data_IF_799172231424
#
_entry.id   IF_799172231424
#
_cell.length_a   1.000
_cell.length_b   1.000
_cell.length_c   1.000
_cell.angle_alpha   90.00
_cell.angle_beta   90.00
_cell.angle_gamma   90.00
#
_symmetry.space_group_name_H-M   'P 1'
#
loop_
_entity.id
_entity.type
_entity.pdbx_description
1 polymer ?
#
# COMPACT_ATOMS: atom_id res chain seq x y z
N UNK A 1 -46.10 -0.63 -15.94
CA UNK A 1 -46.33 0.81 -16.87
C UNK A 1 -46.33 2.00 -15.72
N UNK A 2 -46.88 1.56 -13.79
CA UNK A 2 -45.90 2.83 -13.21
C UNK A 2 -44.85 2.99 -13.82
N UNK A 3 -43.92 1.90 -13.37
CA UNK A 3 -42.36 2.57 -13.24
C UNK A 3 -42.14 3.00 -14.15
N UNK A 4 -42.39 2.90 -15.55
CA UNK A 4 -41.95 3.48 -16.75
C UNK A 4 -42.90 5.46 -16.67
N UNK A 5 -43.54 5.17 -15.96
CA UNK A 5 -43.99 6.42 -15.44
C UNK A 5 -43.35 7.54 -14.63
N UNK A 6 -42.87 7.19 -13.22
CA UNK A 6 -41.78 6.94 -12.19
C UNK A 6 -40.63 7.28 -13.00
N UNK A 7 -40.46 6.80 -14.10
CA UNK A 7 -38.86 6.57 -14.53
C UNK A 7 -38.84 8.02 -15.77
N UNK A 8 -39.76 8.49 -16.07
CA UNK A 8 -40.43 10.02 -16.72
C UNK A 8 -40.52 11.10 -15.72
N UNK A 9 -40.75 11.19 -14.67
CA UNK A 9 -40.65 12.09 -13.61
C UNK A 9 -39.29 12.16 -12.78
N UNK A 10 -37.82 11.27 -13.37
CA UNK A 10 -37.06 10.71 -12.62
C UNK A 10 -36.97 10.73 -11.19
N UNK A 11 -38.33 9.84 -10.59
CA UNK A 11 -38.20 8.95 -9.83
C UNK A 11 -37.72 7.99 -9.24
N UNK A 12 -37.72 7.42 -10.37
CA UNK A 12 -36.84 5.82 -10.10
C UNK A 12 -35.56 6.29 -11.44
N UNK A 13 -35.11 5.12 -11.32
CA UNK A 13 -33.78 5.02 -12.41
C UNK A 13 -34.29 4.57 -13.12
N UNK A 14 -33.71 4.69 -14.66
CA UNK A 14 -34.06 3.53 -16.01
C UNK A 14 -32.72 2.44 -15.67
N UNK A 15 -33.08 1.29 -15.00
CA UNK A 15 -32.08 0.22 -15.13
C UNK A 15 -31.94 -0.28 -16.12
N UNK A 16 -31.02 -0.98 -16.66
CA UNK A 16 -30.07 -1.81 -17.56
C UNK A 16 -29.36 -3.09 -17.20
N UNK A 17 -29.39 -4.55 -17.77
CA UNK A 17 -28.26 -5.52 -17.36
C UNK A 17 -27.56 -5.27 -18.46
N UNK A 18 -26.49 -5.16 -17.57
CA UNK A 18 -24.88 -5.09 -18.67
C UNK A 18 -24.62 -6.04 -19.50
N UNK A 19 -24.07 -5.37 -20.67
CA UNK A 19 -24.28 -5.89 -21.78
C UNK A 19 -23.42 -7.27 -22.11
N UNK A 20 -22.33 -7.15 -20.72
CA UNK A 20 -21.26 -8.16 -20.90
C UNK A 20 -21.84 -9.39 -19.70
N UNK A 21 -23.48 -9.72 -19.47
CA UNK A 21 -23.96 -10.47 -18.95
C UNK A 21 -23.04 -10.56 -17.40
N UNK A 22 -23.06 -9.30 -17.11
CA UNK A 22 -22.32 -9.46 -15.57
C UNK A 22 -20.64 -9.54 -15.26
N UNK A 23 -20.29 -10.70 -16.50
CA UNK A 23 -18.72 -11.27 -16.39
C UNK A 23 -17.76 -10.13 -16.08
N UNK A 24 -17.63 -9.09 -16.88
CA UNK A 24 -16.83 -7.77 -16.54
C UNK A 24 -16.80 -7.41 -15.10
N UNK A 25 -18.19 -7.55 -14.27
CA UNK A 25 -17.98 -7.01 -12.96
C UNK A 25 -17.53 -7.85 -11.82
N UNK A 26 -17.39 -9.74 -12.82
CA UNK A 26 -16.66 -10.66 -11.65
C UNK A 26 -15.70 -10.80 -11.80
N UNK A 27 -15.48 -10.35 -13.24
CA UNK A 27 -13.85 -10.66 -13.39
C UNK A 27 -12.93 -9.44 -12.48
N UNK A 28 -13.35 -8.22 -12.83
CA UNK A 28 -12.84 -7.16 -11.93
C UNK A 28 -13.06 -7.39 -10.23
N UNK A 29 -14.11 -7.78 -9.46
CA UNK A 29 -13.83 -8.43 -8.55
C UNK A 29 -13.16 -9.22 -7.86
N UNK A 30 -13.00 -10.47 -9.21
CA UNK A 30 -11.78 -11.94 -8.80
C UNK A 30 -10.35 -11.27 -9.11
N UNK A 31 -9.97 -10.37 -9.85
CA UNK A 31 -8.65 -9.87 -9.86
C UNK A 31 -7.95 -9.03 -8.76
N UNK A 32 -9.47 -8.74 -7.13
CA UNK A 32 -8.79 -8.54 -6.05
C UNK A 32 -8.66 -9.39 -5.28
N UNK A 33 -9.87 -10.44 -5.53
CA UNK A 33 -10.13 -12.04 -4.27
C UNK A 33 -9.00 -13.10 -4.77
N UNK A 34 -8.44 -13.11 -5.89
CA UNK A 34 -7.32 -14.00 -6.21
C UNK A 34 -5.50 -13.34 -6.21
N UNK A 35 -5.44 -12.69 -5.70
CA UNK A 35 -4.41 -11.89 -5.43
C UNK A 35 -3.31 -13.28 -4.05
N UNK A 36 -2.08 -13.37 -4.39
CA UNK A 36 -1.72 -14.70 -3.84
C UNK A 36 -1.66 -15.10 -2.52
N UNK A 37 -1.61 -13.98 -2.16
CA UNK A 37 -1.74 -14.09 -0.53
C UNK A 37 -3.37 -14.32 0.26
N UNK A 38 -4.16 -13.28 -0.54
CA UNK A 38 -5.40 -13.55 0.03
C UNK A 38 -6.15 -14.96 -0.20
N UNK A 39 -6.02 -15.47 -1.74
CA UNK A 39 -6.37 -16.72 -2.27
C UNK A 39 -8.08 -16.65 -1.83
N UNK A 40 -8.89 -16.00 -1.84
CA UNK A 40 -10.24 -15.98 -1.38
C UNK A 40 -10.70 -17.17 -2.62
N UNK A 41 -11.98 -17.54 -2.77
CA UNK A 41 -13.22 -18.31 -3.57
C UNK A 41 -13.38 -17.27 -4.71
N UNK A 42 -13.14 -17.76 -5.65
CA UNK A 42 -13.82 -16.38 -6.70
C UNK A 42 -15.48 -16.32 -7.18
N UNK A 43 -15.78 -15.49 -7.11
CA UNK A 43 -17.35 -15.45 -7.39
C UNK A 43 -17.41 -16.02 -8.87
N UNK A 44 -18.79 -15.95 -8.89
CA UNK A 44 -19.29 -16.50 -10.66
C UNK A 44 -20.73 -15.39 -11.20
N UNK A 45 -20.39 -15.86 -12.39
CA UNK A 45 -21.20 -15.11 -12.88
C UNK A 45 -22.93 -15.79 -12.96
N UNK A 46 -24.13 -15.62 -12.82
CA UNK A 46 -25.06 -15.99 -12.79
C UNK A 46 -25.39 -17.10 -13.99
N UNK A 47 -25.23 -18.26 -13.51
CA UNK A 47 -25.23 -19.68 -14.38
C UNK A 47 -26.67 -19.72 -14.89
N UNK A 48 -27.73 -19.21 -16.04
CA UNK A 48 -28.45 -19.12 -16.43
C UNK A 48 -29.10 -18.21 -17.45
N UNK A 49 -29.88 -18.12 -18.50
CA UNK A 49 -30.06 -17.14 -19.75
C UNK A 49 -30.91 -16.21 -19.13
N UNK A 50 -30.21 -15.05 -18.41
CA UNK A 50 -31.12 -14.55 -18.15
C UNK A 50 -31.58 -13.18 -19.30
N UNK A 51 -32.47 -13.02 -20.09
CA UNK A 51 -33.34 -12.46 -20.28
C UNK A 51 -34.28 -12.13 -19.74
N UNK A 52 -34.12 -11.11 -19.40
CA UNK A 52 -35.70 -10.59 -18.48
C UNK A 52 -36.81 -10.56 -19.53
N UNK A 53 -37.60 -11.81 -19.08
CA UNK A 53 -38.54 -12.96 -20.18
C UNK A 53 -39.82 -11.82 -20.12
N UNK A 54 -39.77 -11.35 -21.18
CA UNK A 54 -41.51 -10.30 -21.24
C UNK A 54 -41.93 -11.56 -21.69
N UNK A 55 -42.34 -12.45 -21.64
CA UNK A 55 -43.16 -13.70 -22.01
C UNK A 55 -44.15 -14.05 -20.91
N UNK A 56 -45.40 -13.82 -20.70
CA UNK A 56 -46.59 -13.98 -21.12
C UNK A 56 -47.21 -15.38 -19.65
N UNK A 57 -45.97 -15.66 -18.95
CA UNK A 57 -46.30 -16.19 -17.83
C UNK A 57 -46.10 -15.53 -16.48
N UNK A 58 -47.18 -15.72 -15.73
CA UNK A 58 -47.41 -14.93 -14.51
C UNK A 58 -45.64 -15.92 -13.34
N UNK A 59 -44.79 -15.52 -13.70
CA UNK A 59 -43.24 -15.94 -12.82
C UNK A 59 -43.64 -15.32 -11.86
N UNK A 60 -43.47 -15.34 -10.56
CA UNK A 60 -43.16 -13.99 -9.44
C UNK A 60 -41.94 -13.66 -10.12
N UNK A 61 -42.05 -12.47 -9.68
CA UNK A 61 -40.43 -12.01 -9.50
C UNK A 61 -39.67 -12.34 -8.39
N UNK A 62 -38.62 -12.50 -8.68
CA UNK A 62 -37.57 -13.14 -7.50
C UNK A 62 -37.51 -11.10 -6.63
N UNK A 63 -36.59 -11.80 -5.20
CA UNK A 63 -36.73 -11.12 -4.74
C UNK A 63 -36.12 -9.76 -4.84
N UNK A 64 -34.74 -10.26 -5.47
CA UNK A 64 -33.73 -8.88 -6.17
C UNK A 64 -34.12 -8.43 -7.08
N UNK A 65 -35.06 -9.09 -7.81
CA UNK A 65 -35.81 -8.10 -8.75
C UNK A 65 -36.70 -6.98 -8.33
N UNK A 66 -37.51 -7.59 -7.54
CA UNK A 66 -38.30 -6.06 -6.57
C UNK A 66 -37.43 -5.28 -5.77
N UNK A 67 -36.39 -5.30 -5.01
CA UNK A 67 -34.95 -4.87 -4.65
C UNK A 67 -35.06 -4.18 -5.46
N UNK A 68 -34.55 -4.25 -6.63
CA UNK A 68 -33.94 -3.38 -7.81
C UNK A 68 -34.96 -2.46 -8.73
N UNK A 69 -36.23 -2.81 -8.18
CA UNK A 69 -37.63 -1.85 -8.72
C UNK A 69 -37.60 -1.21 -8.41
N UNK A 70 -37.85 -1.14 -6.58
CA UNK A 70 -38.16 -0.56 -5.68
C UNK A 70 -36.61 0.61 -5.78
N UNK A 71 -35.49 0.42 -6.24
CA UNK A 71 -34.44 1.89 -6.02
C UNK A 71 -34.97 2.96 -6.86
N UNK A 72 -34.83 4.08 -5.58
CA UNK A 72 -35.42 5.38 -5.89
C UNK A 72 -34.29 6.55 -6.51
N UNK A 73 -34.39 7.40 -7.27
CA UNK A 73 -33.19 8.42 -7.15
C UNK A 73 -32.88 9.14 -6.16
N UNK A 74 -33.54 9.47 -5.51
CA UNK A 74 -33.38 10.00 -4.31
C UNK A 74 -32.12 9.26 -3.65
N UNK A 75 -32.68 7.72 -3.36
CA UNK A 75 -31.09 6.55 -2.81
C UNK A 75 -29.89 6.71 -3.04
N UNK A 76 -30.15 7.01 -4.57
CA UNK A 76 -29.20 6.94 -5.83
C UNK A 76 -28.24 8.21 -5.05
N UNK A 77 -28.53 9.25 -5.23
CA UNK A 77 -28.21 11.09 -5.36
C UNK A 77 -27.63 10.77 -3.99
N UNK A 78 -28.53 10.10 -2.88
CA UNK A 78 -27.86 10.27 -1.32
C UNK A 78 -26.84 8.76 -1.10
N UNK A 79 -26.74 8.25 -2.42
CA UNK A 79 -25.91 7.33 -1.51
C UNK A 79 -26.38 6.33 -0.63
N UNK A 80 -27.68 6.06 0.15
CA UNK A 80 -28.43 5.57 0.76
C UNK A 80 -29.31 4.20 0.36
N UNK A 81 -29.41 3.47 -0.57
CA UNK A 81 -29.67 2.28 -0.31
C UNK A 81 -29.10 1.75 0.47
N UNK A 82 -30.32 0.67 0.59
CA UNK A 82 -29.81 -0.48 2.11
C UNK A 82 -29.08 -1.68 1.93
N UNK A 83 -27.95 -2.12 2.06
CA UNK A 83 -27.13 -3.24 1.68
C UNK A 83 -28.10 -3.85 1.95
N UNK A 84 -28.84 -4.61 2.37
CA UNK A 84 -29.84 -5.71 2.56
C UNK A 84 -30.73 -6.24 1.90
N UNK A 85 -31.21 -6.94 1.29
CA UNK A 85 -32.31 -7.27 0.35
C UNK A 85 -32.70 -9.00 1.10
N UNK A 86 -33.90 -8.46 1.77
CA UNK A 86 -34.60 -9.49 2.71
C UNK A 86 -33.10 -10.02 3.49
N UNK A 87 -33.22 -11.66 4.06
CA UNK A 87 -32.61 -12.28 4.25
C UNK A 87 -31.44 -13.24 3.61
N UNK A 88 -31.86 -12.91 2.27
CA UNK A 88 -31.64 -13.95 1.14
C UNK A 88 -30.48 -13.18 0.28
N UNK A 89 -30.27 -11.89 0.00
CA UNK A 89 -29.34 -11.03 -1.09
C UNK A 89 -28.72 -9.82 -0.07
N UNK A 90 -27.35 -9.57 -0.53
CA UNK A 90 -26.52 -8.34 -0.51
C UNK A 90 -26.45 -7.82 -1.06
N UNK A 91 -26.87 -6.04 -1.28
CA UNK A 91 -27.09 -5.12 -2.71
C UNK A 91 -25.85 -4.33 -2.16
N UNK A 92 -24.43 -4.75 -3.33
CA UNK A 92 -23.46 -3.34 -2.98
C UNK A 92 -23.53 -2.11 -4.42
N UNK A 93 -23.44 -1.41 -4.25
CA UNK A 93 -23.36 -0.24 -5.28
C UNK A 93 -22.06 0.82 -5.40
N UNK A 94 -22.19 1.48 -6.79
CA UNK A 94 -21.19 2.36 -6.31
C UNK A 94 -21.83 3.74 -7.34
N UNK A 95 -21.64 4.84 -6.67
CA UNK A 95 -22.61 6.15 -7.45
C UNK A 95 -21.34 6.84 -8.42
N UNK A 96 -21.65 7.69 -9.27
CA UNK A 96 -20.63 8.60 -10.18
C UNK A 96 -22.01 9.74 -10.54
N UNK A 97 -21.13 10.92 -10.58
CA UNK A 97 -22.13 12.44 -10.89
C UNK A 97 -22.49 12.15 -12.16
N UNK A 98 -23.20 12.64 -12.81
CA UNK A 98 -24.02 12.43 -13.90
C UNK A 98 -24.50 11.22 -14.15
N UNK A 99 -24.53 11.04 -16.01
CA UNK A 99 -25.19 10.18 -16.53
C UNK A 99 -24.94 8.67 -16.68
N UNK A 100 -23.47 9.00 -16.49
CA UNK A 100 -22.50 7.77 -17.07
C UNK A 100 -22.43 6.98 -15.93
N UNK A 101 -22.86 5.10 -15.64
CA UNK A 101 -22.72 4.76 -14.64
C UNK A 101 -21.13 4.65 -14.34
N UNK A 102 -20.29 4.22 -12.89
CA UNK A 102 -19.34 4.07 -12.79
C UNK A 102 -18.92 2.64 -13.70
N UNK A 103 -17.49 2.20 -13.67
CA UNK A 103 -17.14 1.26 -14.44
C UNK A 103 -16.68 0.24 -13.70
N UNK A 104 -16.53 -1.25 -13.54
CA UNK A 104 -16.30 -1.99 -12.35
C UNK A 104 -14.93 -2.01 -11.88
N UNK A 105 -13.83 -1.21 -12.62
CA UNK A 105 -12.62 -1.18 -12.21
C UNK A 105 -12.88 0.34 -11.19
N UNK A 106 -13.84 1.63 -11.24
CA UNK A 106 -13.97 2.71 -10.71
C UNK A 106 -15.23 2.04 -9.58
N UNK A 107 -16.05 0.99 -9.74
CA UNK A 107 -16.69 1.00 -8.61
C UNK A 107 -15.89 -0.24 -7.42
N UNK A 108 -14.82 -0.78 -7.89
CA UNK A 108 -13.72 -1.32 -7.03
C UNK A 108 -12.79 -0.85 -6.50
N UNK A 109 -12.41 0.35 -6.99
CA UNK A 109 -11.69 1.50 -6.07
C UNK A 109 -12.37 2.56 -5.14
N UNK A 110 -13.79 2.23 -5.36
CA UNK A 110 -14.81 2.71 -4.45
C UNK A 110 -15.18 2.63 -3.61
N UNK A 111 -14.99 1.04 -3.40
CA UNK A 111 -15.32 0.05 -2.72
C UNK A 111 -14.04 -0.27 -2.15
N UNK A 112 -12.72 -0.23 -2.44
CA UNK A 112 -11.78 -0.41 -1.59
C UNK A 112 -11.41 1.07 -1.13
N UNK A 113 -11.68 2.05 -1.20
CA UNK A 113 -12.20 2.97 0.32
C UNK A 113 -13.07 2.56 1.56
N UNK A 114 -13.62 1.50 1.23
CA UNK A 114 -14.30 1.22 2.65
C UNK A 114 -13.32 0.68 3.52
N UNK A 115 -11.99 -0.06 3.44
CA UNK A 115 -10.99 -0.26 4.04
C UNK A 115 -10.17 0.38 4.57
N UNK A 116 -10.37 1.99 4.41
CA UNK A 116 -9.52 3.10 5.33
C UNK A 116 -10.73 3.42 6.38
N UNK A 117 -12.02 3.06 5.88
CA UNK A 117 -12.93 3.40 6.97
C UNK A 117 -13.22 2.26 8.26
N UNK A 118 -12.90 1.19 7.79
CA UNK A 118 -12.78 -0.11 9.30
C UNK A 118 -11.51 0.22 9.87
N UNK A 119 -10.52 0.78 9.34
CA UNK A 119 -8.89 0.84 10.27
C UNK A 119 -8.48 -0.37 10.15
N UNK A 120 -7.74 -0.53 10.88
CA UNK A 120 -6.46 -1.92 11.16
C UNK A 120 -7.67 -2.88 12.13
N UNK A 121 -7.91 -2.65 13.03
CA UNK A 121 -9.30 -3.56 13.97
C UNK A 121 -9.74 -4.28 13.32
N UNK A 122 -9.87 -5.61 13.33
CA UNK A 122 -10.80 -6.58 13.47
C UNK A 122 -12.35 -6.05 13.06
N UNK A 123 -12.87 -5.89 11.87
CA UNK A 123 -13.89 -5.63 11.47
C UNK A 123 -15.26 -5.65 12.18
N UNK A 124 -16.16 -4.60 12.84
CA UNK A 124 -17.44 -5.53 13.93
C UNK A 124 -18.46 -5.84 13.05
N UNK A 125 -19.04 -6.65 14.51
CA UNK A 125 -20.37 -7.74 13.53
C UNK A 125 -21.19 -6.30 12.67
N UNK A 126 -21.96 -7.07 11.94
CA UNK A 126 -23.41 -6.26 11.31
C UNK A 126 -24.27 -6.10 12.04
N UNK A 127 -25.11 -4.74 12.03
CA UNK A 127 -26.52 -4.53 12.93
C UNK A 127 -27.08 -3.55 11.94
N UNK A 128 -28.56 -4.36 12.34
CA UNK A 128 -29.41 -3.32 11.64
C UNK A 128 -29.60 -2.17 12.48
N UNK A 129 -30.00 -1.41 11.57
CA UNK A 129 -30.52 0.43 11.86
C UNK A 129 -32.05 -0.18 12.40
N UNK A 130 -31.65 0.43 14.03
CA UNK A 130 -32.81 -0.01 15.10
C UNK A 130 -33.42 1.21 15.10
N UNK A 131 -34.78 1.66 14.46
CA UNK A 131 -35.32 2.95 14.62
C UNK A 131 -35.35 4.20 15.16
N UNK A 132 -34.28 3.67 16.60
CA UNK A 132 -34.57 4.72 17.72
C UNK A 132 -33.40 5.06 18.46
N UNK A 133 -32.13 5.01 17.31
CA UNK A 133 -30.71 5.81 18.43
C UNK A 133 -30.17 6.15 17.41
N UNK A 134 -30.02 7.80 18.46
CA UNK A 134 -29.42 9.02 17.37
C UNK A 134 -27.49 8.73 17.39
N UNK A 135 -27.33 7.82 17.65
CA UNK A 135 -25.96 7.25 18.17
C UNK A 135 -25.61 6.24 16.76
N UNK A 136 -24.36 6.71 16.25
CA UNK A 136 -24.19 5.23 14.99
C UNK A 136 -22.83 4.54 15.80
N UNK A 137 -23.72 3.20 16.02
CA UNK A 137 -23.23 2.25 16.64
C UNK A 137 -22.08 1.33 15.62
N UNK A 138 -21.22 0.37 16.36
CA UNK A 138 -19.92 -0.08 15.43
C UNK A 138 -20.43 -0.66 14.20
N UNK A 139 -21.63 -1.48 14.60
CA UNK A 139 -22.21 -2.10 13.86
C UNK A 139 -22.69 -1.51 12.28
N UNK A 140 -23.12 -0.47 12.44
CA UNK A 140 -23.92 0.42 11.39
C UNK A 140 -22.78 1.33 9.93
N UNK A 141 -21.78 0.95 10.54
CA UNK A 141 -21.12 1.28 9.41
C UNK A 141 -20.73 0.76 7.86
N UNK A 142 -21.52 -0.45 8.03
CA UNK A 142 -22.25 -1.04 6.74
C UNK A 142 -22.98 -0.54 5.86
N UNK A 143 -23.86 0.61 6.19
CA UNK A 143 -24.54 1.42 5.86
C UNK A 143 -23.64 2.38 4.94
N UNK A 144 -22.50 2.48 5.27
CA UNK A 144 -21.74 3.12 3.82
C UNK A 144 -21.69 2.41 2.68
N UNK A 145 -22.06 3.07 1.62
CA UNK A 145 -21.62 1.92 0.27
C UNK A 145 -20.33 1.35 -0.18
N UNK A 146 -19.43 2.19 0.72
CA UNK A 146 -17.92 2.04 0.12
C UNK A 146 -17.68 0.40 1.41
N UNK A 147 -17.81 0.77 2.64
CA UNK A 147 -17.89 -0.12 3.12
C UNK A 147 -18.47 -1.08 3.06
N UNK A 148 -19.90 -1.46 2.57
CA UNK A 148 -20.56 -2.50 2.40
C UNK A 148 -20.49 -3.29 1.44
N UNK A 149 -19.62 -2.53 0.27
CA UNK A 149 -19.12 -2.69 -0.82
C UNK A 149 -17.60 -4.32 -0.36
N UNK A 150 -16.82 -3.01 0.30
CA UNK A 150 -15.68 -3.79 0.67
C UNK A 150 -15.77 -5.19 1.26
N UNK A 151 -16.64 -4.55 2.60
CA UNK A 151 -17.06 -6.13 3.32
C UNK A 151 -17.43 -7.36 2.56
N UNK A 152 -18.63 -6.97 1.40
CA UNK A 152 -19.02 -7.76 0.88
C UNK A 152 -17.60 -8.45 -0.27
N UNK A 153 -16.82 -7.84 -0.59
CA UNK A 153 -16.25 -8.17 -1.86
C UNK A 153 -15.15 -9.17 -0.82
N UNK A 154 -14.91 -9.14 0.42
CA UNK A 154 -13.85 -9.63 0.71
C UNK A 154 -14.08 -10.95 1.97
N UNK A 155 -15.76 -11.05 1.86
CA UNK A 155 -15.97 -12.44 2.36
C UNK A 155 -15.36 -13.72 1.99
N UNK A 156 -15.64 -14.87 2.84
CA UNK A 156 -14.77 -16.12 2.81
C UNK A 156 -15.41 -17.30 1.90
N UNK A 157 -16.89 -16.68 1.52
CA UNK A 157 -17.49 -17.67 0.69
C UNK A 157 -17.30 -17.44 -0.58
N UNK A 158 -17.95 -17.81 -1.91
CA UNK A 158 -18.25 -17.57 -3.03
C UNK A 158 -19.47 -17.24 -3.22
N UNK A 159 -19.98 -16.32 -4.11
CA UNK A 159 -21.18 -15.98 -4.36
C UNK A 159 -21.31 -15.96 -5.96
N UNK A 160 -22.69 -15.42 -6.35
CA UNK A 160 -22.68 -15.19 -7.93
C UNK A 160 -23.35 -13.68 -7.63
N UNK A 161 -22.45 -13.12 -8.59
CA UNK A 161 -22.73 -11.48 -8.19
C UNK A 161 -23.87 -11.52 -9.89
N UNK A 162 -24.79 -10.20 -9.41
CA UNK A 162 -25.52 -9.67 -10.95
C UNK A 162 -25.04 -8.63 -10.64
N UNK A 163 -24.54 -7.34 -11.84
CA UNK A 163 -24.81 -6.35 -11.76
C UNK A 163 -25.19 -5.60 -12.71
N UNK A 164 -26.11 -4.36 -12.68
CA UNK A 164 -27.07 -3.69 -13.39
C UNK A 164 -26.72 -2.09 -13.57
N UNK A 165 -26.65 -1.12 -14.09
CA UNK A 165 -26.55 0.21 -14.37
C UNK A 165 -27.78 0.71 -14.40
N UNK A 166 -27.66 1.44 -13.43
CA UNK A 166 -29.13 2.62 -13.58
C UNK A 166 -28.85 4.09 -14.07
N UNK A 167 -29.11 4.63 -14.63
CA UNK A 167 -29.53 5.73 -15.11
C UNK A 167 -30.74 6.74 -15.30
N UNK A 168 -30.52 7.97 -15.63
CA UNK A 168 -31.56 8.91 -15.23
C UNK A 168 -31.90 9.79 -14.10
N UNK A 169 -31.16 9.58 -12.82
CA UNK A 169 -31.22 10.51 -11.95
C UNK A 169 -30.01 11.49 -12.13
N UNK A 170 -29.95 11.99 -10.96
CA UNK A 170 -28.63 13.12 -11.27
C UNK A 170 -27.52 12.78 -11.11
N UNK A 171 -27.25 11.36 -9.93
CA UNK A 171 -26.29 10.81 -10.28
C UNK A 171 -26.39 9.15 -11.13
N UNK A 172 -25.45 8.53 -11.97
CA UNK A 172 -25.34 7.03 -12.48
C UNK A 172 -24.68 5.79 -10.94
N UNK A 173 -25.46 5.26 -11.08
CA UNK A 173 -24.71 3.99 -10.43
C UNK A 173 -24.74 2.69 -10.84
N UNK A 174 -23.76 1.70 -10.50
CA UNK A 174 -23.69 0.07 -10.66
C UNK A 174 -23.84 -0.54 -9.36
N UNK A 175 -25.22 -1.47 -9.58
CA UNK A 175 -25.44 -1.79 -8.50
C UNK A 175 -25.53 -3.42 -8.64
N UNK A 176 -24.86 -3.58 -7.86
CA UNK A 176 -24.65 -5.23 -7.58
C UNK A 176 -25.30 -6.19 -6.73
N UNK A 177 -25.87 -7.22 -6.73
CA UNK A 177 -26.65 -8.40 -6.15
C UNK A 177 -25.91 -8.91 -5.73
N UNK A 178 -25.86 -9.83 -4.53
CA UNK A 178 -24.61 -11.11 -4.40
C UNK A 178 -25.77 -11.85 -3.94
N UNK A 179 -25.72 -13.28 -4.37
CA UNK A 179 -26.85 -14.46 -4.04
C UNK A 179 -27.27 -15.27 -2.79
N UNK A 180 -25.89 -14.93 -1.88
CA UNK A 180 -26.49 -15.24 -0.73
C UNK A 180 -25.54 -13.75 0.53
N UNK A 181 -26.34 -13.44 1.58
CA UNK A 181 -26.31 -12.31 2.30
C UNK A 181 -24.74 -12.41 3.00
N UNK A 182 -24.30 -11.59 3.12
CA UNK A 182 -23.06 -11.22 3.34
C UNK A 182 -22.80 -10.15 4.53
N UNK A 183 -23.98 -9.51 4.75
CA UNK A 183 -24.14 -8.60 6.22
C UNK A 183 -25.62 -9.26 6.60
N UNK A 184 -25.24 -9.70 7.62
CA UNK A 184 -26.13 -10.68 8.12
C UNK A 184 -25.86 -10.08 9.74
N UNK A 185 -27.06 -9.93 10.72
CA UNK A 185 -26.76 -9.70 12.19
C UNK A 185 -26.26 -10.29 12.73
N UNK A 186 -25.19 -9.56 13.91
CA UNK A 186 -24.81 -10.04 14.77
C UNK A 186 -23.36 -11.22 14.53
N UNK A 187 -23.08 -10.80 12.98
CA UNK A 187 -22.19 -11.63 12.03
C UNK A 187 -21.23 -10.36 11.58
N UNK A 188 -19.55 -11.01 11.88
CA UNK A 188 -18.85 -10.34 11.04
C UNK A 188 -18.44 -10.67 9.69
N UNK A 189 -18.85 -9.93 9.19
CA UNK A 189 -19.13 -10.42 7.35
C UNK A 189 -16.95 -10.90 6.81
N UNK A 190 -16.58 -10.66 7.25
CA UNK A 190 -15.15 -10.80 6.94
C UNK A 190 -14.53 -11.69 8.39
N UNK A 191 -13.63 -12.97 7.92
CA UNK A 191 -13.25 -13.41 9.77
C UNK A 191 -11.39 -13.16 9.66
N UNK A 192 -11.35 -12.91 10.96
CA UNK A 192 -10.29 -12.69 11.58
C UNK A 192 -8.99 -13.18 10.78
N UNK A 193 -8.92 -14.57 10.16
CA UNK A 193 -7.97 -14.88 9.45
C UNK A 193 -7.78 -14.29 7.79
N UNK A 194 -8.95 -14.10 7.28
CA UNK A 194 -8.76 -13.05 6.30
C UNK A 194 -8.90 -11.73 6.45
N UNK A 195 -9.21 -11.17 7.52
CA UNK A 195 -8.78 -9.80 7.73
C UNK A 195 -7.44 -9.28 8.27
N UNK A 196 -6.27 -10.35 8.97
CA UNK A 196 -5.01 -10.51 8.88
C UNK A 196 -4.40 -10.70 7.35
N UNK A 197 -5.04 -11.32 6.64
CA UNK A 197 -4.30 -11.30 5.17
C UNK A 197 -4.48 -10.23 3.93
N UNK A 198 -5.59 -9.31 4.63
CA UNK A 198 -5.44 -7.85 3.72
C UNK A 198 -5.13 -7.03 4.33
N UNK A 199 -4.69 -7.25 5.72
CA UNK A 199 -4.02 -6.47 6.68
C UNK A 199 -2.23 -6.20 6.31
N UNK A 200 -2.23 -7.50 5.86
CA UNK A 200 -0.59 -8.06 5.61
C UNK A 200 -0.24 -7.34 3.76
N UNK A 201 -1.17 -7.59 3.27
CA UNK A 201 -1.48 -6.96 1.88
C UNK A 201 -1.55 -5.37 2.14
N UNK A 202 -2.28 -5.07 2.88
CA UNK A 202 -2.73 -3.28 2.70
C UNK A 202 -1.03 -2.52 2.87
N UNK A 203 -0.13 -3.73 4.11
CA UNK A 203 0.60 -3.47 4.70
C UNK A 203 2.67 -3.03 3.94
N UNK A 204 1.48 -4.09 3.11
CA UNK A 204 2.71 -4.63 1.90
C UNK A 204 3.77 -3.17 1.54
N UNK A 205 4.74 -3.03 1.60
CA UNK A 205 5.71 -1.80 1.43
C UNK A 205 5.69 -1.81 -0.29
N UNK A 206 5.55 -0.47 -0.46
CA UNK A 206 6.06 -0.08 -1.98
C UNK A 206 7.33 0.24 -1.98
N UNK A 207 7.88 -0.18 -3.19
CA UNK A 207 9.61 0.23 -3.11
C UNK A 207 9.63 0.49 -4.76
N UNK A 208 10.25 1.51 -4.75
CA UNK A 208 10.49 2.26 -6.25
C UNK A 208 11.77 2.88 -6.27
N UNK A 209 12.50 2.33 -7.16
CA UNK A 209 14.04 2.85 -7.40
C UNK A 209 14.62 4.27 -7.55
N UNK A 210 14.82 5.13 -6.65
CA UNK A 210 15.60 6.39 -6.80
C UNK A 210 16.36 6.73 -8.27
N UNK A 211 15.96 7.47 -8.89
CA UNK A 211 16.88 8.19 -9.53
C UNK A 211 18.24 8.33 -9.36
N UNK A 212 18.99 8.60 -10.78
CA UNK A 212 20.61 8.84 -10.30
C UNK A 212 20.44 10.13 -9.88
N UNK A 213 19.98 11.38 -9.63
CA UNK A 213 20.27 12.45 -9.05
C UNK A 213 19.48 12.43 -7.14
N UNK A 214 19.31 11.09 -6.95
CA UNK A 214 18.47 11.22 -5.93
C UNK A 214 18.97 9.44 -4.75
N UNK A 215 20.10 8.71 -5.91
CA UNK A 215 20.76 7.92 -5.83
C UNK A 215 20.91 7.50 -4.37
N UNK A 216 21.69 8.80 -3.50
CA UNK A 216 22.31 8.60 -1.80
C UNK A 216 24.11 8.41 -2.18
N UNK A 217 23.96 7.74 -2.98
CA UNK A 217 25.49 7.83 -3.58
C UNK A 217 26.56 9.11 -3.26
N UNK A 218 26.13 9.82 -3.55
CA UNK A 218 26.61 11.56 -3.08
C UNK A 218 26.90 10.97 -1.78
N UNK A 219 26.25 11.24 -0.96
CA UNK A 219 26.33 11.59 0.50
C UNK A 219 27.00 10.59 1.05
N UNK A 220 26.76 9.36 0.60
CA UNK A 220 27.46 7.81 0.84
C UNK A 220 29.11 7.96 0.59
N UNK A 221 28.96 8.33 -0.57
CA UNK A 221 30.70 8.44 -1.34
C UNK A 221 31.78 9.82 -0.16
N UNK A 222 30.40 10.93 -0.15
CA UNK A 222 31.15 12.26 0.62
C UNK A 222 31.57 11.57 2.05
N UNK A 223 30.74 10.87 2.42
CA UNK A 223 31.65 9.89 3.83
C UNK A 223 31.88 8.98 3.92
N UNK A 224 32.47 8.38 2.62
CA UNK A 224 33.18 7.26 2.67
C UNK A 224 34.76 7.90 2.29
N UNK A 225 34.76 8.72 1.14
CA UNK A 225 35.93 9.02 0.55
C UNK A 225 36.60 10.24 1.21
N UNK A 226 36.14 10.80 1.92
CA UNK A 226 36.86 11.35 2.81
C UNK A 226 38.18 11.33 3.04
N UNK A 227 39.27 12.12 3.31
CA UNK A 227 40.75 11.92 3.84
C UNK A 227 40.80 10.96 4.55
N UNK A 228 39.96 11.19 5.58
CA UNK A 228 40.56 10.46 6.99
C UNK A 228 39.81 9.44 7.05
N UNK A 229 38.77 8.55 6.31
CA UNK A 229 39.09 7.23 6.11
C UNK A 229 39.54 6.82 4.65
N UNK A 230 39.66 7.29 3.85
CA UNK A 230 40.17 7.06 2.64
C UNK A 230 39.17 5.69 2.03
N UNK A 231 38.47 5.75 2.06
CA UNK A 231 37.42 4.49 1.50
C UNK A 231 37.16 4.33 -0.10
N UNK A 232 37.33 3.26 -0.96
CA UNK A 232 36.95 3.16 -1.80
C UNK A 232 35.21 4.03 -2.16
N UNK A 233 34.97 4.69 -3.36
CA UNK A 233 33.20 5.18 -3.57
C UNK A 233 32.44 3.53 -3.98
N UNK A 234 31.27 4.03 -3.41
CA UNK A 234 30.32 2.73 -4.07
C UNK A 234 30.22 3.56 -5.32
N UNK A 235 29.73 2.58 -6.36
CA UNK A 235 29.44 2.75 -7.75
C UNK A 235 28.08 2.87 -8.14
N UNK A 236 27.36 3.47 -9.03
CA UNK A 236 25.95 3.02 -9.65
C UNK A 236 25.79 1.88 -10.44
N UNK A 237 26.66 1.23 -10.98
CA UNK A 237 26.33 0.11 -11.68
C UNK A 237 28.54 -0.32 -11.69
N UNK A 238 28.30 -2.04 -11.97
CA UNK A 238 28.94 -2.49 -12.17
C UNK A 238 30.20 -2.32 -13.46
N UNK A 239 31.72 -1.81 -13.77
CA UNK A 239 31.57 -2.21 -14.74
C UNK A 239 31.83 -3.41 -16.00
N UNK A 240 31.70 -4.57 -14.61
CA UNK A 240 31.49 -5.67 -15.28
C UNK A 240 30.92 -6.55 -15.76
N UNK A 241 28.90 -6.12 -15.04
CA UNK A 241 28.05 -6.76 -14.89
C UNK A 241 27.31 -7.05 -16.09
N UNK A 242 27.50 -8.31 -16.90
CA UNK A 242 26.19 -9.24 -17.35
C UNK A 242 25.08 -8.27 -18.09
N UNK A 243 24.70 -9.05 -18.94
CA UNK A 243 23.63 -8.64 -20.05
C UNK A 243 22.18 -8.61 -19.85
N UNK A 244 22.23 -8.35 -18.55
CA UNK A 244 20.63 -7.52 -17.99
C UNK A 244 20.50 -5.91 -17.84
N UNK A 245 19.49 -5.47 -18.17
CA UNK A 245 19.04 -4.48 -17.71
C UNK A 245 18.47 -3.68 -16.80
N UNK A 246 18.80 -2.48 -16.30
CA UNK A 246 18.76 -1.56 -15.11
C UNK A 246 17.70 -1.78 -14.79
N UNK A 247 16.68 -1.70 -15.49
CA UNK A 247 14.77 -2.81 -15.47
C UNK A 247 14.93 -3.82 -14.64
N UNK A 248 15.58 -5.03 -15.27
CA UNK A 248 15.71 -6.41 -14.78
C UNK A 248 16.37 -6.18 -13.64
N UNK A 249 17.45 -5.51 -13.05
CA UNK A 249 17.95 -5.43 -11.92
C UNK A 249 16.67 -5.41 -10.97
N UNK A 250 15.94 -3.73 -11.38
CA UNK A 250 14.99 -3.00 -10.48
C UNK A 250 14.14 -4.09 -10.00
N UNK A 251 13.81 -4.96 -11.23
CA UNK A 251 12.71 -5.96 -10.80
C UNK A 251 13.25 -6.82 -9.94
N UNK A 252 14.03 -7.37 -10.14
CA UNK A 252 14.58 -8.72 -9.05
C UNK A 252 14.66 -7.84 -7.64
N UNK A 253 15.72 -6.73 -7.53
CA UNK A 253 15.62 -6.79 -6.60
C UNK A 253 14.23 -5.60 -5.79
N UNK A 254 13.31 -5.48 -6.30
CA UNK A 254 11.89 -5.10 -5.75
C UNK A 254 11.31 -6.89 -4.91
N UNK A 255 11.45 -7.79 -5.88
CA UNK A 255 11.13 -9.26 -5.24
C UNK A 255 11.54 -9.56 -4.32
N UNK A 256 12.78 -8.90 -4.28
CA UNK A 256 13.93 -9.49 -2.97
C UNK A 256 13.66 -8.78 -1.82
N UNK A 257 13.42 -7.40 -2.08
CA UNK A 257 13.16 -7.06 -0.92
C UNK A 257 11.78 -6.91 -0.37
N UNK A 258 10.63 -7.76 -1.49
CA UNK A 258 9.04 -7.48 -0.65
C UNK A 258 9.49 -9.08 0.07
N UNK A 259 9.88 -9.80 -0.05
CA UNK A 259 10.20 -11.32 0.79
C UNK A 259 10.26 -11.18 1.94
N UNK A 260 11.35 -9.73 2.33
CA UNK A 260 12.10 -10.17 3.66
C UNK A 260 12.16 -8.55 4.34
N UNK A 261 11.26 -7.28 3.79
CA UNK A 261 11.19 -6.27 4.33
C UNK A 261 9.60 -5.90 4.58
N UNK A 262 9.39 -5.12 6.07
CA UNK A 262 8.12 -5.02 6.39
C UNK A 262 8.58 -3.77 6.54
N UNK A 263 7.67 -2.50 6.80
CA UNK A 263 7.29 -1.29 7.50
C UNK A 263 7.67 -1.69 9.21
N UNK A 264 7.05 -2.24 9.78
CA UNK A 264 7.63 -2.85 11.14
C UNK A 264 8.80 -2.98 11.31
N UNK A 265 9.93 -3.98 10.07
CA UNK A 265 10.91 -4.18 10.69
C UNK A 265 11.62 -2.90 10.48
N UNK A 266 11.35 -2.23 9.30
CA UNK A 266 12.36 -0.81 8.86
C UNK A 266 12.05 0.07 10.21
N UNK A 267 10.81 0.40 10.56
CA UNK A 267 10.92 1.45 12.09
C UNK A 267 11.32 0.63 12.93
N UNK A 268 11.50 -0.57 13.34
CA UNK A 268 12.05 -1.26 14.44
C UNK A 268 13.53 -1.30 14.46
N UNK A 269 14.11 -0.96 13.52
CA UNK A 269 15.76 -1.26 13.20
C UNK A 269 15.93 -2.77 12.88
N UNK A 270 14.83 -3.47 12.71
CA UNK A 270 15.73 -4.96 12.53
C UNK A 270 15.43 -5.75 11.34
N UNK A 271 14.81 -5.68 10.33
CA UNK A 271 15.08 -5.53 8.86
C UNK A 271 16.16 -6.63 8.76
N UNK A 272 15.89 -7.84 7.79
CA UNK A 272 16.75 -8.87 6.99
C UNK A 272 18.26 -7.54 6.87
N UNK A 273 19.31 -8.09 6.45
CA UNK A 273 20.33 -7.09 6.53
C UNK A 273 21.67 -7.97 5.26
N UNK A 274 20.69 -9.04 4.91
CA UNK A 274 21.18 -10.00 3.86
C UNK A 274 20.24 -10.67 2.97
N UNK A 275 20.08 -10.62 1.78
CA UNK A 275 19.09 -10.57 1.10
C UNK A 275 19.47 -11.68 -0.41
N UNK A 276 18.87 -12.82 -1.50
CA UNK A 276 19.66 -13.22 -2.20
C UNK A 276 20.10 -14.35 -2.24
N UNK A 277 20.10 -15.14 -0.89
CA UNK A 277 20.83 -16.12 -0.26
C UNK A 277 22.20 -15.58 0.36
N UNK A 278 22.10 -14.48 0.81
CA UNK A 278 23.33 -13.79 1.29
C UNK A 278 24.37 -13.31 -0.37
N UNK A 279 23.89 -12.93 -1.47
CA UNK A 279 24.83 -12.17 -2.20
C UNK A 279 24.70 -10.88 -2.10
N UNK A 280 23.41 -10.28 -1.39
CA UNK A 280 23.12 -9.00 -1.38
C UNK A 280 23.07 -8.31 0.01
N UNK A 281 23.49 -7.06 0.80
CA UNK A 281 23.33 -6.62 1.58
C UNK A 281 22.33 -5.44 1.74
N UNK A 282 22.07 -5.14 2.87
CA UNK A 282 20.63 -3.89 2.59
C UNK A 282 21.81 -3.07 3.57
N UNK A 283 21.54 -1.96 3.35
CA UNK A 283 21.22 -0.81 4.12
C UNK A 283 20.19 -0.07 4.01
N UNK A 284 19.11 0.77 5.14
CA UNK A 284 18.13 0.92 5.28
C UNK A 284 18.02 2.18 6.67
N UNK A 285 17.01 3.15 6.42
CA UNK A 285 16.70 4.42 6.98
C UNK A 285 14.87 4.15 7.00
N UNK A 286 14.29 4.59 8.12
CA UNK A 286 12.63 5.05 7.88
C UNK A 286 12.94 6.21 8.98
N UNK A 287 11.63 6.94 8.86
CA UNK A 287 11.56 8.36 9.45
C UNK A 287 10.55 9.10 8.64
N UNK A 288 10.76 10.31 9.43
CA UNK A 288 9.20 11.46 9.02
C UNK A 288 9.41 11.73 7.25
N UNK A 289 11.32 11.66 7.23
CA UNK A 289 11.25 12.13 5.75
C UNK A 289 12.62 11.68 5.44
N UNK A 290 12.60 10.55 4.36
CA UNK A 290 14.03 9.35 4.06
C UNK A 290 14.76 10.11 2.93
N UNK A 291 15.36 11.08 3.55
CA UNK A 291 16.48 11.94 2.58
C UNK A 291 18.03 11.14 2.50
N UNK A 292 18.27 11.08 1.34
CA UNK A 292 19.86 10.87 1.81
C UNK A 292 20.77 10.86 2.56
N UNK A 293 20.03 12.47 3.07
CA UNK A 293 21.41 13.28 4.22
C UNK A 293 21.03 13.13 5.48
N UNK A 294 19.62 12.54 5.72
CA UNK A 294 18.95 11.95 7.01
C UNK A 294 19.28 10.86 7.20
N UNK A 295 19.05 9.49 6.23
CA UNK A 295 19.71 8.21 6.45
C UNK A 295 21.02 8.32 6.41
N UNK A 296 22.04 8.41 5.79
CA UNK A 296 23.34 9.10 6.11
C UNK A 296 23.88 9.07 7.51
N UNK A 297 23.07 10.59 7.82
CA UNK A 297 23.23 10.78 9.74
C UNK A 297 22.94 9.83 10.87
N UNK A 298 21.87 9.27 10.61
CA UNK A 298 21.42 8.20 11.39
C UNK A 298 22.50 6.73 11.48
N UNK A 299 23.02 6.28 9.82
CA UNK A 299 23.98 5.14 9.65
C UNK A 299 25.09 5.15 10.69
N UNK A 300 25.48 6.92 10.40
CA UNK A 300 26.51 7.28 11.20
C UNK A 300 26.42 7.03 12.69
N UNK A 301 25.57 7.35 13.38
CA UNK A 301 24.90 7.22 14.76
C UNK A 301 25.45 5.68 15.25
N UNK A 302 25.55 4.40 14.28
CA UNK A 302 25.74 3.24 14.57
C UNK A 302 27.01 2.91 14.97
N UNK A 303 27.91 3.93 14.95
CA UNK A 303 28.99 3.50 15.52
C UNK A 303 29.40 3.86 17.13
N UNK A 304 28.11 4.20 18.01
CA UNK A 304 27.90 4.33 19.15
C UNK A 304 28.04 2.35 19.84
N UNK A 305 27.18 1.89 18.89
CA UNK A 305 27.48 0.29 19.16
C UNK A 305 28.67 -0.27 19.32
N UNK A 306 29.75 0.51 18.86
CA UNK A 306 31.12 0.10 18.59
C UNK A 306 32.01 0.76 19.46
N UNK A 307 32.05 1.52 20.16
CA UNK A 307 32.76 2.52 20.83
C UNK A 307 33.74 1.61 21.47
N UNK A 308 33.40 0.78 22.59
CA UNK A 308 33.87 -0.16 23.36
C UNK A 308 34.23 -0.87 22.74
N UNK A 309 34.43 -1.75 21.60
CA UNK A 309 35.72 -2.71 20.68
C UNK A 309 36.35 -1.88 19.95
N UNK A 310 37.23 -3.10 19.79
CA UNK A 310 39.00 -2.54 19.63
C UNK A 310 39.06 -3.28 17.90
N UNK A 311 37.69 -4.10 17.87
CA UNK A 311 37.44 -4.07 16.56
C UNK A 311 36.00 -4.86 16.12
N UNK A 312 34.96 -4.48 15.35
CA UNK A 312 33.60 -5.50 15.27
C UNK A 312 34.11 -6.15 15.54
N UNK A 313 32.66 -7.80 15.78
CA UNK A 313 33.14 -9.06 15.76
C UNK A 313 33.16 -9.73 14.67
N UNK A 314 33.05 -11.02 14.31
CA UNK A 314 32.99 -11.71 13.11
C UNK A 314 31.40 -11.88 12.88
N UNK A 315 31.24 -11.37 11.74
CA UNK A 315 30.00 -11.20 11.09
C UNK A 315 28.84 -12.95 11.38
N UNK A 316 27.80 -13.32 12.28
CA UNK A 316 27.41 -14.23 12.49
C UNK A 316 25.84 -13.75 12.59
N UNK A 317 24.55 -14.45 12.10
CA UNK A 317 23.24 -14.13 12.14
C UNK A 317 22.56 -14.21 13.60
N UNK A 318 23.63 -14.82 14.78
CA UNK A 318 23.18 -15.03 15.75
C UNK A 318 24.16 -13.70 17.08
N UNK A 319 24.49 -12.85 16.22
CA UNK A 319 25.65 -11.78 17.15
C UNK A 319 24.51 -10.69 17.12
N UNK A 320 24.20 -10.86 18.83
CA UNK A 320 23.70 -9.50 19.76
C UNK A 320 23.89 -8.46 18.31
N UNK A 321 25.25 -7.62 18.56
CA UNK A 321 25.84 -6.55 18.05
C UNK A 321 24.75 -6.25 16.80
N UNK A 322 24.71 -7.22 16.08
CA UNK A 322 24.17 -6.74 13.92
C UNK A 322 22.83 -7.40 14.61
N UNK A 323 22.26 -7.66 15.48
CA UNK A 323 20.47 -7.94 15.49
C UNK A 323 19.92 -6.54 15.20
N UNK A 324 20.68 -5.38 14.96
CA UNK A 324 20.16 -3.76 14.51
C UNK A 324 21.01 -2.84 13.58
N UNK A 325 19.84 -2.78 12.58
CA UNK A 325 20.17 -1.66 11.53
C UNK A 325 21.18 -1.02 11.49
N UNK A 326 20.76 -0.32 12.78
CA UNK A 326 21.89 1.11 13.49
C UNK A 326 23.61 0.57 12.90
N UNK A 327 23.73 -0.64 13.92
CA UNK A 327 24.74 -1.40 13.61
C UNK A 327 25.18 -1.76 12.18
N UNK A 328 24.61 -2.71 11.60
CA UNK A 328 24.64 -3.09 10.55
C UNK A 328 25.10 -2.35 9.34
N UNK A 329 24.26 -1.25 9.52
CA UNK A 329 23.85 0.20 8.50
C UNK A 329 25.35 0.92 8.35
N UNK A 330 26.08 0.70 9.55
CA UNK A 330 27.13 1.96 9.68
C UNK A 330 28.20 1.12 9.30
N UNK A 331 28.43 -0.50 9.48
CA UNK A 331 29.26 -1.55 8.93
C UNK A 331 29.43 -1.26 7.87
N UNK A 332 27.96 -1.62 6.96
CA UNK A 332 28.35 -1.50 5.76
C UNK A 332 28.80 0.04 4.67
N UNK A 333 28.31 1.25 5.92
CA UNK A 333 28.81 2.60 5.26
C UNK A 333 29.97 2.71 5.44
N UNK A 334 31.06 2.04 6.09
CA UNK A 334 32.49 1.91 6.62
C UNK A 334 33.23 1.04 6.00
N UNK A 335 32.72 -0.22 5.82
CA UNK A 335 33.37 -1.34 4.97
C UNK A 335 34.04 -1.10 3.91
N UNK A 336 34.84 -2.16 3.58
CA UNK A 336 36.05 -1.67 2.40
C UNK A 336 35.47 -1.54 1.27
N UNK A 337 34.37 -2.39 0.58
CA UNK A 337 33.67 -2.23 -0.25
C UNK A 337 34.18 -1.95 -1.74
N UNK A 338 35.38 -2.73 -2.06
CA UNK A 338 36.10 -2.71 -3.41
C UNK A 338 34.69 -3.11 -4.02
N UNK A 339 35.07 -2.22 -5.32
CA UNK A 339 33.73 -2.04 -6.39
C UNK A 339 32.25 -2.62 -6.40
N UNK A 340 31.59 -2.03 -4.87
CA UNK A 340 30.63 -2.15 -4.82
C UNK A 340 29.65 -1.45 -5.26
N UNK A 341 28.31 -1.88 -6.02
CA UNK A 341 27.10 -1.26 -6.42
C UNK A 341 26.42 -0.89 -5.76
N UNK A 342 25.88 0.23 -5.26
CA UNK A 342 25.06 0.40 -4.69
C UNK A 342 23.40 0.98 -5.18
N UNK A 343 22.44 0.46 -5.05
CA UNK A 343 21.35 0.96 -5.26
C UNK A 343 20.24 1.00 -4.66
N UNK A 344 19.69 2.58 -4.24
CA UNK A 344 18.50 2.44 -3.86
C UNK A 344 17.32 3.14 -3.78
N UNK A 345 16.62 2.62 -2.90
CA UNK A 345 14.67 2.93 -3.09
C UNK A 345 14.27 3.75 -2.54
N UNK A 346 13.21 4.29 -2.28
CA UNK A 346 12.26 5.02 -2.20
C UNK A 346 11.08 3.42 -1.37
N UNK A 347 11.25 3.34 -0.35
CA UNK A 347 10.11 2.70 0.86
C UNK A 347 8.71 3.34 1.13
N UNK A 348 7.58 3.28 0.03
CA UNK A 348 6.14 3.83 0.76
C UNK A 348 5.18 2.73 1.19
N UNK A 349 4.27 3.33 1.76
CA UNK A 349 2.68 2.68 2.14
C UNK A 349 3.16 1.99 3.19
N UNK A 350 3.93 2.80 3.67
CA UNK A 350 4.66 2.43 5.39
C UNK A 350 3.95 3.99 6.42
N UNK A 351 3.97 3.97 7.96
CA UNK A 351 3.32 5.42 8.84
C UNK A 351 4.74 6.32 8.37
N UNK A 352 5.70 5.89 8.07
CA UNK A 352 7.43 6.50 8.18
C UNK A 352 7.87 6.20 6.83
N UNK A 353 7.90 7.53 5.95
CA UNK A 353 9.06 7.15 4.60
C UNK A 353 10.07 6.02 4.93
N UNK A 354 10.23 5.63 4.22
CA UNK A 354 11.74 4.45 4.21
C UNK A 354 12.43 4.58 2.94
N UNK A 355 13.74 4.78 2.84
CA UNK A 355 14.67 4.59 2.17
C UNK A 355 15.53 3.13 2.25
N UNK A 356 15.82 2.50 1.35
CA UNK A 356 16.81 0.95 1.15
C UNK A 356 17.68 1.20 0.31
N UNK A 357 19.05 1.00 0.78
CA UNK A 357 19.65 0.69 -0.40
C UNK A 357 20.72 -0.96 -0.51
N UNK A 358 20.21 -1.65 -1.75
CA UNK A 358 20.95 -2.48 -2.11
C UNK A 358 22.69 -2.06 -2.53
N UNK A 359 23.21 -2.97 -1.53
CA UNK A 359 24.72 -3.31 -1.96
C UNK A 359 25.20 -4.67 -2.68
N UNK A 360 25.99 -4.61 -3.51
CA UNK A 360 26.34 -5.97 -4.21
C UNK A 360 27.94 -5.56 -4.76
N UNK A 361 28.95 -6.55 -4.61
CA UNK A 361 28.02 -8.22 -3.24
C UNK A 361 27.96 -7.56 -1.60
N UNK A 362 27.51 -8.23 -1.30
CA UNK A 362 27.53 -8.40 0.20
C UNK A 362 28.70 -7.96 0.43
N UNK A 363 28.49 -6.85 2.15
CA UNK A 363 28.97 -6.25 2.69
C UNK A 363 29.37 -7.48 3.86
N UNK A 364 28.63 -8.21 4.48
CA UNK A 364 28.38 -9.64 5.42
C UNK A 364 29.21 -10.92 4.92
N UNK A 365 29.60 -11.56 5.53
CA UNK A 365 30.17 -13.02 5.37
C UNK A 365 29.79 -13.81 6.81
N UNK A 366 29.49 -14.84 6.36
CA UNK A 366 29.70 -15.53 7.92
C UNK A 366 30.86 -15.95 8.35
N UNK A 367 31.18 -15.64 9.67
CA UNK A 367 32.41 -16.10 10.27
C UNK A 367 33.69 -15.11 9.82
N UNK A 368 33.37 -14.46 9.09
CA UNK A 368 34.40 -13.04 8.51
C UNK A 368 34.23 -11.85 9.57
N UNK A 369 35.53 -11.36 9.50
CA UNK A 369 35.01 -9.40 10.03
C UNK A 369 34.82 -9.02 8.65
N UNK A 370 33.75 -8.09 9.20
CA UNK A 370 33.32 -7.42 8.29
C UNK A 370 33.70 -6.09 7.92
N UNK A 371 34.81 -5.78 8.03
CA UNK A 371 35.69 -4.72 8.20
C UNK A 371 37.75 -5.17 8.76
N UNK A 372 38.08 -4.67 7.92
CA UNK A 372 39.50 -4.70 8.34
C UNK A 372 40.46 -3.57 9.69
N UNK A 373 40.99 -4.69 10.20
CA UNK A 373 41.91 -3.96 11.44
C UNK A 373 42.25 -2.43 11.18
N UNK A 374 42.89 -2.00 10.06
CA UNK A 374 43.44 -1.07 8.87
C UNK A 374 42.23 -0.05 9.02
N UNK A 375 41.22 -0.34 8.63
CA UNK A 375 40.15 0.49 8.08
C UNK A 375 39.43 0.89 9.47
N UNK A 376 39.04 0.09 10.16
CA UNK A 376 38.64 0.62 11.71
C UNK A 376 39.16 1.12 12.61
N UNK A 377 40.35 1.14 12.82
CA UNK A 377 41.68 2.43 12.90
C UNK A 377 41.41 3.33 12.48
N UNK A 378 41.33 4.22 11.08
CA UNK A 378 40.96 5.00 10.63
C UNK A 378 39.40 5.09 11.09
N UNK A 379 38.46 4.88 11.01
CA UNK A 379 37.04 5.06 11.33
C UNK A 379 36.66 5.64 12.87
N UNK A 380 38.05 4.46 14.16
CA UNK A 380 37.79 5.15 15.15
C UNK A 380 38.50 5.99 15.33
N UNK A 381 39.29 6.47 15.03
CA UNK A 381 39.61 8.02 14.89
C UNK A 381 39.81 8.77 14.28
N UNK A 382 38.70 8.92 13.24
CA UNK A 382 38.00 9.74 12.62
C UNK A 382 36.26 9.83 13.56
N UNK A 383 35.53 9.65 13.66
CA UNK A 383 34.49 9.31 14.77
C UNK A 383 34.90 9.97 16.70
N UNK A 384 35.83 9.32 16.83
CA UNK A 384 36.21 9.93 18.19
C UNK A 384 36.88 10.86 18.41
N UNK A 385 36.70 11.96 17.30
CA UNK A 385 38.07 13.02 17.42
C UNK A 385 36.97 14.18 17.10
N UNK A 386 36.32 13.77 16.83
CA UNK A 386 34.62 14.98 17.47
C UNK A 386 34.53 15.37 16.10
N UNK A 387 35.58 15.69 15.09
CA UNK A 387 36.14 15.98 13.80
C UNK A 387 34.56 16.67 12.63
N UNK A 388 33.57 16.69 12.81
CA UNK A 388 32.19 16.93 11.62
C UNK A 388 33.10 18.09 11.16
N UNK A 389 33.75 18.30 10.34
CA UNK A 389 33.94 19.29 9.34
C UNK A 389 32.84 19.27 9.05
N UNK A 390 32.19 21.22 9.15
CA UNK A 390 31.20 21.68 8.38
C UNK A 390 30.81 21.11 7.04
N UNK A 391 30.49 20.70 6.61
CA UNK A 391 29.88 20.24 5.35
C UNK A 391 29.76 21.53 4.63
N UNK A 392 30.98 22.00 3.27
CA UNK A 392 31.01 23.31 2.98
C UNK A 392 29.59 24.12 2.24
N UNK A 393 27.81 23.12 2.71
CA UNK A 393 27.16 23.66 2.15
C UNK A 393 25.81 24.50 2.81
N UNK A 394 26.07 24.49 4.54
CA UNK A 394 25.60 25.03 4.65
C UNK A 394 25.71 26.71 5.28
N UNK A 395 26.39 27.48 4.65
CA UNK A 395 26.69 28.32 4.58
C UNK A 395 26.15 29.79 3.63
N UNK A 396 25.08 29.15 2.61
CA UNK A 396 24.10 29.84 1.49
C UNK A 396 22.77 29.39 1.43
N UNK A 397 22.10 29.49 2.70
CA UNK A 397 20.69 30.27 3.15
C UNK A 397 20.57 30.94 4.31
N UNK A 398 21.25 32.24 4.20
CA UNK A 398 20.40 33.88 4.83
C UNK A 398 20.58 35.15 4.38
N UNK A 399 20.07 35.27 3.41
CA UNK A 399 19.69 36.94 2.75
C UNK A 399 18.27 36.51 2.00
N UNK A 400 17.37 36.47 3.27
CA UNK A 400 16.30 37.32 3.39
C UNK A 400 16.83 38.86 3.16
N UNK A 401 16.26 39.68 1.98
CA UNK A 401 16.40 41.25 2.09
C UNK A 401 14.85 41.07 2.01
N UNK A 402 13.97 41.31 3.01
CA UNK A 402 13.29 42.68 3.72
C UNK A 402 13.35 43.37 3.02
N UNK A 403 12.85 44.06 1.62
CA UNK A 403 12.57 45.52 1.29
C UNK A 403 10.47 45.37 1.49
N UNK A 404 10.66 45.82 2.91
CA UNK A 404 9.71 46.89 3.10
C UNK A 404 9.54 48.34 2.42
N UNK A 405 8.39 48.37 1.35
CA UNK A 405 8.58 49.07 0.37
C UNK A 405 7.01 49.53 0.27
N UNK A 406 6.46 50.49 0.48
CA UNK A 406 4.74 50.97 0.62
C UNK A 406 4.53 51.03 -0.75
N UNK A 407 3.48 50.99 -0.94
CA UNK A 407 2.35 51.50 -2.33
C UNK A 407 0.89 51.16 -0.94
N UNK A 408 0.77 52.93 -0.64
CA UNK A 408 -0.28 53.71 -0.59
C UNK A 408 -0.81 53.53 -1.56
N UNK A 409 -3.12 53.39 -1.98
CA UNK A 409 -3.83 54.15 -2.67
C UNK A 409 -3.71 54.61 -3.60
N UNK A 410 -4.78 54.40 -4.56
CA UNK A 410 -5.38 55.08 -5.63
C UNK A 410 -5.30 55.14 -7.24
N UNK A 411 -6.28 53.76 -7.82
CA UNK A 411 -7.77 54.57 -8.23
C UNK A 411 -8.22 53.75 -9.17
#
# INVERSE_FOLDING_TARGET
MWHKVEESFNLKPKVADREKGHQDCVDAVNAVRELEELDLPKFSAPTGKTKLQLKTSVVQSTKYENALYNVTCKEIDGSSIDPKVEDEYTLIYAVKEGQIPPTPEEAIEFWRSGFDMLGPEVPPAFKTKVARRDEETEGEIYYKSAVAGFASLMVDTTHEMRCYNATGCEKAALICFLSKPTLVEGVQPISDTTWRKILALANRIQVEKREEADNCLKEINEFRTQDSLGLSAFVAKSPTSTNLTDEEVAEYDFEELNKVLTCDALKAGNAPILISNNKRSVMYYSGSSATCSNAVTEWKKGYERFKDVTIPPKYTSSEDMYKTGAATNFISLVSEGEETVARCYTVTNCSEEGLVCVLEPAVFEEGKLPIRVTTWKKVTKTLSSGGSSPSVYCALVSSVLVVAGLFALNF
#
